data_IF_043154841273
#
_entry.id   IF_043154841273
#
_cell.length_a   1.000
_cell.length_b   1.000
_cell.length_c   1.000
_cell.angle_alpha   90.00
_cell.angle_beta   90.00
_cell.angle_gamma   90.00
#
_symmetry.space_group_name_H-M   'P 1'
#
loop_
_entity.id
_entity.type
_entity.pdbx_description
1 polymer ?
#
# COMPACT_ATOMS: atom_id res chain seq x y z
N UNK A 1 -8.90 18.73 0.07
CA UNK A 1 -7.90 18.66 1.16
C UNK A 1 -7.48 16.99 1.26
N UNK A 2 -6.13 16.91 1.62
CA UNK A 2 -5.44 15.33 1.27
C UNK A 2 -5.75 14.77 3.12
N UNK A 3 -6.42 13.54 2.70
CA UNK A 3 -6.56 12.74 3.98
C UNK A 3 -5.22 12.48 4.35
N UNK A 4 -5.16 12.35 5.84
CA UNK A 4 -3.95 12.06 6.58
C UNK A 4 -2.97 10.58 5.60
N UNK A 5 -3.52 9.71 5.19
CA UNK A 5 -3.46 8.51 4.61
C UNK A 5 -2.65 8.91 3.18
N UNK A 6 -3.37 9.85 2.81
CA UNK A 6 -3.07 10.04 0.88
C UNK A 6 -1.81 10.71 1.25
N UNK A 7 -1.56 11.75 2.36
CA UNK A 7 -0.31 12.44 3.04
C UNK A 7 0.86 11.73 2.79
N UNK A 8 0.45 10.05 3.40
CA UNK A 8 1.43 9.57 4.08
C UNK A 8 2.37 8.31 2.69
N UNK A 9 0.79 8.17 1.62
CA UNK A 9 1.39 7.64 0.40
C UNK A 9 1.95 8.42 -0.15
N UNK A 10 2.46 9.82 -0.17
CA UNK A 10 3.60 10.62 -0.69
C UNK A 10 4.61 10.37 -0.71
N UNK A 11 4.94 9.45 1.02
CA UNK A 11 6.15 9.41 1.16
C UNK A 11 7.03 7.94 0.60
N UNK A 12 5.87 7.14 -0.22
CA UNK A 12 6.57 5.69 -0.44
C UNK A 12 7.19 6.38 -2.07
N UNK A 13 8.67 5.61 -2.16
CA UNK A 13 9.53 5.33 -2.94
C UNK A 13 8.68 4.34 -3.84
N UNK A 14 7.78 5.05 -5.08
CA UNK A 14 7.36 4.14 -5.85
C UNK A 14 7.88 3.67 -7.18
N UNK A 15 8.56 2.64 -7.28
CA UNK A 15 8.85 1.56 -8.40
C UNK A 15 8.11 0.84 -9.29
N UNK A 16 8.32 1.01 -10.58
CA UNK A 16 7.98 0.19 -11.32
C UNK A 16 7.69 -1.04 -11.26
N UNK A 17 6.58 -2.08 -11.54
CA UNK A 17 6.42 -3.67 -11.10
C UNK A 17 6.59 -4.32 -12.28
N UNK A 18 6.69 -3.54 -13.86
CA UNK A 18 7.19 -4.33 -14.78
C UNK A 18 5.63 -5.38 -15.00
N UNK A 19 4.44 -4.96 -14.88
CA UNK A 19 3.16 -6.09 -14.16
C UNK A 19 2.80 -5.96 -15.77
N UNK A 20 1.79 -6.49 -16.94
CA UNK A 20 1.40 -6.19 -17.77
C UNK A 20 -0.47 -6.38 -16.94
N UNK A 21 -1.09 -6.20 -18.33
CA UNK A 21 -2.45 -6.28 -18.34
C UNK A 21 -2.64 -7.50 -18.20
N UNK A 22 -3.32 -8.37 -17.41
CA UNK A 22 -3.39 -9.67 -17.51
C UNK A 22 -4.59 -9.80 -18.16
N UNK A 23 -5.52 -8.97 -18.12
CA UNK A 23 -7.12 -9.05 -19.03
C UNK A 23 -7.50 -7.18 -19.34
N UNK A 24 -7.72 -7.14 -20.11
CA UNK A 24 -8.56 -5.95 -20.74
C UNK A 24 -9.50 -5.64 -19.48
N UNK A 25 -9.01 -4.47 -18.46
CA UNK A 25 -10.14 -3.80 -18.28
C UNK A 25 -9.93 -4.44 -16.15
N UNK A 26 -9.26 -5.07 -15.95
CA UNK A 26 -8.86 -5.99 -14.56
C UNK A 26 -7.87 -4.80 -13.63
N UNK A 27 -7.50 -4.29 -13.06
CA UNK A 27 -6.63 -3.56 -12.19
C UNK A 27 -5.75 -4.19 -12.12
N UNK A 28 -4.56 -3.64 -12.11
CA UNK A 28 -2.92 -4.25 -12.21
C UNK A 28 -2.54 -3.04 -11.62
N UNK A 29 -1.65 -3.30 -10.47
CA UNK A 29 -0.29 -2.82 -10.32
C UNK A 29 0.71 -2.58 -11.28
N UNK A 30 0.76 -1.18 -11.04
CA UNK A 30 1.72 -0.49 -12.16
C UNK A 30 3.01 0.07 -11.30
N UNK A 31 2.99 0.32 -9.95
CA UNK A 31 4.22 0.59 -9.42
C UNK A 31 3.69 -0.11 -8.24
N UNK A 32 5.14 -0.76 -7.17
CA UNK A 32 5.28 -1.09 -6.10
C UNK A 32 5.63 -0.24 -5.02
N UNK A 33 5.62 -0.04 -4.15
CA UNK A 33 6.68 0.75 -2.74
C UNK A 33 6.59 0.17 -1.67
N UNK A 34 6.83 0.38 -0.63
CA UNK A 34 6.88 0.39 1.01
C UNK A 34 6.64 1.41 1.73
N UNK A 35 5.50 1.61 2.40
CA UNK A 35 5.57 2.23 3.39
C UNK A 35 5.96 2.38 4.95
N UNK A 36 6.71 2.96 5.25
CA UNK A 36 7.16 2.45 7.04
C UNK A 36 6.77 3.48 7.67
N UNK A 37 5.79 2.85 8.73
CA UNK A 37 4.76 3.34 9.80
C UNK A 37 4.89 2.81 11.07
N UNK A 38 5.26 3.44 12.23
CA UNK A 38 5.34 3.01 13.30
C UNK A 38 6.27 1.54 13.77
N UNK A 39 7.17 1.79 13.09
CA UNK A 39 8.20 0.28 12.84
C UNK A 39 7.38 -0.78 11.91
N UNK A 40 6.50 -0.69 11.39
CA UNK A 40 5.77 -1.99 10.70
C UNK A 40 6.45 -1.08 8.90
N UNK A 41 6.36 -1.99 8.11
CA UNK A 41 6.90 -2.02 6.81
C UNK A 41 5.40 -2.34 5.90
N UNK A 42 4.92 -1.63 5.33
CA UNK A 42 3.47 -1.95 4.61
C UNK A 42 3.75 -1.52 3.16
N UNK A 43 3.59 -2.75 2.24
CA UNK A 43 3.70 -2.82 1.07
C UNK A 43 2.77 -2.71 0.60
N UNK A 44 2.71 -1.49 -0.24
CA UNK A 44 1.56 -0.54 -1.25
C UNK A 44 1.90 -0.50 -2.51
N UNK A 45 0.62 -0.54 -3.52
CA UNK A 45 0.79 -0.89 -4.78
C UNK A 45 -0.01 0.32 -5.27
N UNK A 46 0.05 1.08 -6.70
CA UNK A 46 -0.45 2.02 -7.36
C UNK A 46 -0.66 1.18 -8.58
N UNK A 47 -2.41 1.07 -8.74
CA UNK A 47 -3.22 0.73 -9.70
C UNK A 47 -3.17 1.60 -11.03
N UNK A 48 -3.23 0.95 -12.39
CA UNK A 48 -3.81 1.47 -13.69
C UNK A 48 -4.78 2.60 -13.02
N UNK A 49 -5.88 2.84 -12.26
CA UNK A 49 -6.89 3.32 -11.86
C UNK A 49 -6.93 4.82 -11.57
N UNK A 50 -5.42 4.53 -10.99
CA UNK A 50 -4.61 5.96 -10.42
C UNK A 50 -4.86 5.60 -9.21
N UNK A 51 -6.11 4.67 -8.16
CA UNK A 51 -5.81 3.99 -6.84
C UNK A 51 -5.08 3.65 -6.40
N UNK A 52 -3.85 3.82 -5.04
CA UNK A 52 -3.17 3.40 -4.52
C UNK A 52 -4.24 2.81 -3.34
N UNK A 53 -3.86 1.15 -3.13
CA UNK A 53 -3.91 0.38 -2.03
C UNK A 53 -2.67 -0.20 -1.25
N UNK A 54 -3.29 -1.10 -0.03
CA UNK A 54 -2.02 -1.86 0.54
C UNK A 54 -2.24 -2.99 0.60
N UNK A 55 -1.24 -3.82 0.75
CA UNK A 55 -1.05 -5.31 0.92
C UNK A 55 -2.31 -5.83 1.99
N UNK A 56 -3.00 -6.45 1.60
CA UNK A 56 -3.90 -7.16 2.52
C UNK A 56 -2.97 -8.01 3.85
N UNK A 57 -2.26 -8.92 3.24
CA UNK A 57 -1.66 -9.52 4.42
C UNK A 57 -0.49 -8.71 5.53
N UNK A 58 0.08 -7.55 4.91
CA UNK A 58 0.75 -6.34 5.91
C UNK A 58 -0.14 -5.66 6.47
N UNK A 59 -1.51 -5.17 5.94
CA UNK A 59 -2.30 -4.67 6.28
C UNK A 59 -3.02 -5.24 7.63
N UNK A 60 -3.46 -6.66 7.87
CA UNK A 60 -3.89 -7.69 8.58
C UNK A 60 -2.72 -7.85 9.46
N UNK A 61 -1.54 -7.62 9.30
CA UNK A 61 -0.31 -8.15 10.36
C UNK A 61 -0.08 -6.59 11.02
N UNK A 62 -0.44 -5.27 10.53
CA UNK A 62 -0.28 -4.10 11.01
C UNK A 62 -1.44 -4.55 12.66
N UNK A 63 -2.56 -3.73 11.57
CA UNK A 63 -3.93 -4.29 13.17
C UNK A 63 -3.96 -5.27 13.84
N UNK A 64 -3.58 -6.32 13.90
CA UNK A 64 -3.53 -7.93 14.18
C UNK A 64 -2.41 -7.40 15.56
N UNK A 65 -0.96 -6.88 15.11
CA UNK A 65 -0.12 -6.60 16.22
C UNK A 65 -0.32 -5.04 16.94
N UNK A 66 -1.50 -4.34 16.41
CA UNK A 66 -2.11 -3.28 17.17
C UNK A 66 -3.17 -3.29 18.18
N UNK A 67 -3.60 -4.53 18.68
CA UNK A 67 -3.88 -5.23 19.98
C UNK A 67 -3.28 -5.47 20.41
N UNK A 68 -2.00 -5.58 20.44
CA UNK A 68 -1.52 -5.84 21.58
C UNK A 68 -0.61 -4.49 22.41
N UNK A 69 -1.18 -3.99 23.12
CA UNK A 69 -1.01 -3.02 23.78
C UNK A 69 -1.03 -2.99 25.16
N UNK A 70 -0.18 -3.85 25.96
CA UNK A 70 -0.61 -4.24 27.64
C UNK A 70 -0.80 -2.83 28.74
N UNK A 71 -1.62 -3.19 29.24
CA UNK A 71 -2.24 -1.88 30.12
C UNK A 71 -1.09 -2.05 31.15
#
# INVERSE_FOLDING_TARGET
MATPMELMMRQVDWRETGQQPSAENLPYATHSGVLEIMGHRLRCYRLNTGQAVFDADDVHRFFDNGQQMPQ
#
